data_IF_050316284205
#
_entry.id   IF_050316284205
#
_cell.length_a   1.000
_cell.length_b   1.000
_cell.length_c   1.000
_cell.angle_alpha   90.00
_cell.angle_beta   90.00
_cell.angle_gamma   90.00
#
_symmetry.space_group_name_H-M   'P 1'
#
loop_
_entity.id
_entity.type
_entity.pdbx_description
1 polymer ?
#
# COMPACT_ATOMS: atom_id res chain seq x y z
N UNK A 1 15.73 -4.47 -29.65
CA UNK A 1 16.71 -3.23 -28.71
C UNK A 1 16.01 -2.17 -27.82
N UNK A 2 16.27 -2.43 -26.53
CA UNK A 2 15.65 -1.81 -25.42
C UNK A 2 15.49 -0.69 -25.59
N UNK A 3 14.34 0.65 -25.30
CA UNK A 3 14.62 1.82 -25.23
C UNK A 3 15.10 2.35 -24.12
N UNK A 4 16.31 2.77 -24.05
CA UNK A 4 17.27 3.41 -22.88
C UNK A 4 16.80 4.38 -22.53
N UNK A 5 15.38 4.92 -23.09
CA UNK A 5 15.44 6.07 -22.65
C UNK A 5 14.10 6.83 -21.45
N UNK A 6 13.63 5.81 -21.08
CA UNK A 6 12.62 6.20 -19.68
C UNK A 6 13.44 5.55 -18.46
N UNK A 7 14.64 4.56 -18.18
CA UNK A 7 14.87 4.68 -17.28
C UNK A 7 15.18 5.72 -16.19
N UNK A 8 14.82 5.96 -14.83
CA UNK A 8 15.22 6.61 -13.94
C UNK A 8 15.49 6.15 -12.30
N UNK A 9 16.18 6.79 -11.53
CA UNK A 9 16.26 6.20 -10.44
C UNK A 9 14.98 6.59 -9.19
N UNK A 10 14.98 5.53 -8.47
CA UNK A 10 13.74 5.94 -7.46
C UNK A 10 13.93 7.41 -6.71
N UNK A 11 14.91 7.50 -6.71
CA UNK A 11 15.34 9.28 -6.29
C UNK A 11 14.60 10.45 -6.92
N UNK A 12 15.02 10.03 -8.80
CA UNK A 12 14.25 10.96 -9.58
C UNK A 12 12.79 11.01 -10.11
N UNK A 13 12.17 9.85 -9.73
CA UNK A 13 10.77 9.39 -9.66
C UNK A 13 10.11 10.34 -8.46
N UNK A 14 11.01 10.32 -7.16
CA UNK A 14 9.92 11.51 -6.19
C UNK A 14 10.95 12.90 -6.53
N UNK A 15 11.36 13.02 -6.79
CA UNK A 15 12.15 14.59 -7.31
C UNK A 15 10.31 15.14 -8.32
N UNK A 16 10.47 13.95 -9.19
CA UNK A 16 9.27 14.58 -10.24
C UNK A 16 7.90 14.63 -9.70
N UNK A 17 7.82 13.34 -8.34
CA UNK A 17 6.51 13.69 -8.31
C UNK A 17 6.25 14.43 -7.30
N UNK A 18 6.95 14.95 -6.72
CA UNK A 18 7.16 15.98 -5.62
C UNK A 18 6.88 17.44 -6.16
N UNK A 19 7.30 17.23 -7.63
CA UNK A 19 7.44 18.86 -8.46
C UNK A 19 5.95 19.03 -8.98
N UNK A 20 5.81 18.10 -9.32
CA UNK A 20 4.01 17.28 -9.77
C UNK A 20 3.24 17.68 -9.04
N UNK A 21 3.39 17.37 -7.72
CA UNK A 21 2.32 17.54 -6.41
C UNK A 21 2.31 19.58 -6.19
N UNK A 22 3.86 20.30 -6.27
CA UNK A 22 3.49 21.34 -5.96
C UNK A 22 3.20 22.09 -7.00
N UNK A 23 3.11 21.83 -8.34
CA UNK A 23 2.67 22.62 -9.35
C UNK A 23 0.97 22.47 -9.49
N UNK A 24 0.60 21.18 -8.58
CA UNK A 24 -1.17 20.87 -9.09
C UNK A 24 -1.63 21.58 -7.43
N UNK A 25 -0.96 21.72 -6.51
CA UNK A 25 -2.04 22.08 -5.15
C UNK A 25 -1.27 23.31 -4.38
N UNK A 26 -0.20 23.82 -5.13
CA UNK A 26 0.72 24.79 -4.17
C UNK A 26 1.13 24.98 -3.20
N UNK A 27 1.45 24.11 -2.63
CA UNK A 27 1.62 22.96 -1.33
C UNK A 27 2.47 22.54 -1.32
N UNK A 28 3.64 21.97 -0.66
CA UNK A 28 5.08 21.15 -0.56
C UNK A 28 3.96 19.60 -0.04
N UNK A 29 4.70 18.70 -0.67
CA UNK A 29 3.91 17.27 -0.30
C UNK A 29 4.59 17.25 1.11
N UNK A 30 3.61 16.76 2.10
CA UNK A 30 3.54 16.73 3.17
C UNK A 30 5.22 16.02 3.23
N UNK A 31 5.67 15.89 4.62
CA UNK A 31 7.41 15.72 4.82
C UNK A 31 8.12 14.32 4.99
N UNK A 32 6.59 13.32 4.70
CA UNK A 32 6.84 12.10 4.98
C UNK A 32 6.87 11.42 3.48
N UNK A 33 8.26 11.04 3.33
CA UNK A 33 8.68 10.05 2.22
C UNK A 33 7.84 9.01 2.16
N UNK A 34 6.95 8.55 2.88
CA UNK A 34 6.39 7.41 2.49
C UNK A 34 5.05 7.42 1.80
N UNK A 35 4.73 8.62 1.38
CA UNK A 35 3.91 8.95 -0.22
C UNK A 35 4.49 8.63 -1.27
N UNK A 36 5.97 8.95 -1.46
CA UNK A 36 6.85 8.55 -2.50
C UNK A 36 6.52 7.27 -2.39
N UNK A 37 7.16 6.76 -1.73
CA UNK A 37 7.58 5.30 -0.99
C UNK A 37 5.76 4.80 -1.41
N UNK A 38 4.79 4.79 -1.14
CA UNK A 38 3.20 4.21 -1.60
C UNK A 38 3.13 4.52 -2.99
N UNK A 39 3.01 5.43 -3.44
CA UNK A 39 2.95 5.87 -4.79
C UNK A 39 3.90 5.04 -5.96
N UNK A 40 5.14 5.36 -5.50
CA UNK A 40 6.27 4.31 -5.88
C UNK A 40 5.63 2.69 -5.79
N UNK A 41 5.28 2.17 -4.67
CA UNK A 41 5.27 0.60 -4.51
C UNK A 41 4.18 0.22 -5.47
N UNK A 42 2.84 0.92 -4.85
CA UNK A 42 1.47 0.77 -6.21
C UNK A 42 1.95 0.85 -7.32
N UNK A 43 2.84 1.30 -8.25
CA UNK A 43 2.91 1.81 -9.77
C UNK A 43 3.79 0.39 -9.88
N UNK A 44 4.78 -0.52 -8.89
CA UNK A 44 5.63 -1.28 -8.77
C UNK A 44 4.32 -2.93 -8.77
N UNK A 45 3.53 -2.53 -7.80
CA UNK A 45 2.86 -3.74 -7.63
C UNK A 45 2.29 -3.99 -8.69
N UNK A 46 1.42 -2.63 -9.54
CA UNK A 46 0.66 -2.96 -10.60
C UNK A 46 1.52 -2.84 -12.12
N UNK A 47 2.89 -3.33 -12.03
CA UNK A 47 4.13 -3.62 -12.82
C UNK A 47 3.47 -2.27 -14.19
N UNK A 48 3.18 -0.93 -13.60
CA UNK A 48 3.54 0.50 -14.42
C UNK A 48 4.91 0.94 -13.97
N UNK A 49 5.29 0.73 -13.17
CA UNK A 49 7.20 0.90 -12.88
C UNK A 49 7.59 -0.64 -12.80
N UNK A 50 8.67 -1.04 -13.51
CA UNK A 50 9.29 -1.63 -13.48
C UNK A 50 10.82 -1.91 -13.16
N UNK A 51 11.55 -2.59 -12.26
CA UNK A 51 12.56 -2.68 -11.76
C UNK A 51 13.86 -3.15 -12.76
N UNK A 52 14.62 -2.72 -12.87
CA UNK A 52 15.95 -3.31 -13.98
C UNK A 52 16.52 -4.05 -13.55
N UNK A 53 16.78 -4.46 -12.00
CA UNK A 53 17.22 -5.61 -11.58
C UNK A 53 16.25 -6.28 -11.00
N UNK A 54 16.22 -7.45 -11.24
CA UNK A 54 14.68 -8.26 -9.89
C UNK A 54 15.32 -9.64 -9.79
N UNK A 55 15.80 -9.43 -8.83
CA UNK A 55 16.21 -10.62 -7.97
C UNK A 55 15.06 -11.35 -7.01
N UNK A 56 14.12 -10.42 -6.24
CA UNK A 56 13.67 -10.81 -5.18
C UNK A 56 12.20 -10.95 -6.03
N UNK A 57 11.29 -11.73 -5.08
CA UNK A 57 10.09 -12.31 -5.33
C UNK A 57 8.75 -11.57 -5.10
N UNK A 58 9.63 -10.20 -4.29
CA UNK A 58 8.33 -9.05 -3.76
C UNK A 58 9.19 -8.19 -3.67
N UNK A 59 9.42 -7.27 -5.05
CA UNK A 59 10.37 -6.22 -5.04
C UNK A 59 9.43 -5.17 -4.32
N UNK A 60 10.36 -3.97 -3.18
CA UNK A 60 10.14 -2.88 -2.42
C UNK A 60 10.39 -2.02 -3.40
N UNK A 61 9.66 -0.61 -4.01
CA UNK A 61 10.30 0.50 -3.97
C UNK A 61 11.11 0.77 -3.12
N UNK A 62 12.76 1.42 -3.58
CA UNK A 62 13.46 2.15 -2.70
C UNK A 62 14.40 3.35 -3.79
N UNK A 63 14.73 4.34 -3.42
CA UNK A 63 15.40 5.28 -3.97
C UNK A 63 16.48 5.13 -5.07
N UNK A 64 17.21 3.91 -4.34
CA UNK A 64 18.56 3.57 -5.24
C UNK A 64 18.38 2.92 -6.75
N UNK A 65 17.25 2.09 -6.84
CA UNK A 65 17.05 1.35 -7.92
C UNK A 65 16.94 1.63 -9.30
N UNK A 66 17.08 1.13 -10.46
CA UNK A 66 16.61 1.97 -11.66
C UNK A 66 15.46 1.13 -11.96
N UNK A 67 14.43 2.40 -12.07
CA UNK A 67 13.48 1.48 -12.82
C UNK A 67 13.23 2.40 -14.36
N UNK A 68 11.76 1.85 -14.87
CA UNK A 68 11.54 1.92 -15.83
C UNK A 68 9.75 2.00 -16.27
N UNK A 69 8.88 2.73 -17.09
CA UNK A 69 7.56 2.77 -17.42
C UNK A 69 7.62 1.20 -18.29
N UNK A 70 6.61 0.66 -17.39
CA UNK A 70 5.64 -0.09 -18.89
C UNK A 70 4.98 0.81 -19.46
N UNK A 71 4.46 1.69 -19.73
CA UNK A 71 3.55 2.44 -20.82
C UNK A 71 3.97 3.31 -21.55
N UNK A 72 3.72 3.42 -22.93
CA UNK A 72 4.48 3.95 -23.60
C UNK A 72 4.41 5.51 -23.90
N UNK A 73 5.72 5.94 -24.35
CA UNK A 73 5.79 7.18 -23.98
C UNK A 73 5.03 8.06 -24.63
N UNK A 74 4.29 9.32 -23.55
CA UNK A 74 3.05 10.05 -24.18
C UNK A 74 3.87 11.42 -24.88
N UNK A 75 3.43 12.04 -26.44
CA UNK A 75 3.90 13.08 -26.79
C UNK A 75 3.62 14.06 -26.13
N UNK A 76 4.54 15.14 -25.40
CA UNK A 76 4.59 16.19 -25.39
C UNK A 76 3.63 17.02 -25.91
N UNK A 77 3.36 17.08 -26.71
CA UNK A 77 2.07 18.05 -27.40
C UNK A 77 0.64 17.44 -26.62
N UNK A 78 0.31 16.24 -26.14
CA UNK A 78 -0.60 15.75 -25.46
C UNK A 78 -0.73 15.83 -23.85
N UNK A 79 0.45 16.42 -23.43
CA UNK A 79 0.55 17.05 -22.37
C UNK A 79 -0.08 18.61 -21.92
N UNK A 80 -0.05 18.98 -23.16
CA UNK A 80 -0.52 20.34 -22.86
C UNK A 80 -2.28 20.75 -22.93
N UNK A 81 -2.61 19.36 -23.10
CA UNK A 81 -4.29 19.74 -22.66
C UNK A 81 -4.58 18.58 -21.88
N UNK A 82 -3.45 18.49 -20.77
CA UNK A 82 -4.03 17.52 -19.68
C UNK A 82 -4.32 18.35 -18.69
N UNK A 83 -5.63 18.46 -18.09
CA UNK A 83 -6.64 19.10 -16.94
C UNK A 83 -5.92 19.03 -15.94
N UNK A 84 -5.53 19.99 -15.20
CA UNK A 84 -4.92 20.30 -14.31
C UNK A 84 -6.07 19.82 -12.70
N UNK A 85 -6.86 19.91 -13.02
CA UNK A 85 -7.60 19.58 -12.12
C UNK A 85 -7.98 17.86 -12.13
N UNK A 86 -7.77 17.38 -13.14
CA UNK A 86 -7.78 15.89 -13.63
C UNK A 86 -6.56 15.54 -12.92
N UNK A 87 -5.36 15.62 -13.01
CA UNK A 87 -4.14 15.38 -12.50
C UNK A 87 -4.17 15.59 -10.88
N UNK A 88 -4.60 16.86 -10.21
CA UNK A 88 -4.47 16.59 -8.96
C UNK A 88 -5.27 15.98 -8.21
N UNK A 89 -6.85 15.58 -8.90
CA UNK A 89 -7.31 14.25 -8.63
C UNK A 89 -6.38 12.89 -8.54
N UNK A 90 -6.11 12.72 -9.69
CA UNK A 90 -4.97 10.85 -9.49
C UNK A 90 -3.85 11.49 -8.78
N UNK A 91 -3.41 12.02 -8.09
CA UNK A 91 -2.16 12.56 -7.33
C UNK A 91 -2.67 11.98 -6.40
N UNK A 92 -4.25 12.53 -5.94
CA UNK A 92 -4.65 12.41 -4.41
C UNK A 92 -5.34 10.80 -4.73
N UNK A 93 -5.62 10.53 -5.97
CA UNK A 93 -5.93 8.93 -5.90
C UNK A 93 -5.08 8.06 -5.65
N UNK A 94 -3.60 8.30 -6.29
CA UNK A 94 -2.45 7.76 -5.83
C UNK A 94 -1.78 7.79 -4.64
N UNK A 95 -2.12 8.74 -4.25
CA UNK A 95 -1.50 9.28 -2.23
C UNK A 95 -2.38 7.60 -1.66
N UNK A 96 -3.40 7.94 -1.87
CA UNK A 96 -4.31 7.02 -0.91
C UNK A 96 -4.51 5.63 -1.13
N UNK A 97 -4.10 5.57 -2.39
CA UNK A 97 -4.02 3.61 -2.66
C UNK A 97 -2.70 3.60 -2.54
N UNK A 98 -1.70 4.42 -2.68
CA UNK A 98 0.19 3.86 -2.51
C UNK A 98 -0.09 3.85 -0.94
N UNK A 99 -0.69 4.33 -0.28
CA UNK A 99 -0.95 4.33 1.27
C UNK A 99 -1.08 2.85 1.71
N UNK A 100 -2.10 2.18 0.78
CA UNK A 100 -2.75 0.72 1.36
C UNK A 100 -1.26 -0.38 0.21
N UNK A 101 -1.13 -0.01 -0.63
CA UNK A 101 0.34 -0.58 -1.22
C UNK A 101 1.33 -0.58 0.18
N UNK A 102 1.53 0.42 0.53
CA UNK A 102 2.78 0.68 1.29
C UNK A 102 2.66 0.05 2.69
N UNK A 103 1.38 0.13 3.33
CA UNK A 103 0.79 -0.63 4.35
C UNK A 103 1.12 -2.23 4.75
N UNK A 104 0.37 -2.67 2.86
CA UNK A 104 1.03 -3.83 2.77
C UNK A 104 1.69 -4.99 2.98
N UNK A 105 2.77 -3.94 2.01
CA UNK A 105 4.16 -4.13 2.32
C UNK A 105 5.00 -4.18 3.33
N UNK A 106 4.84 -3.39 4.23
CA UNK A 106 5.42 -3.25 5.68
C UNK A 106 4.84 -4.47 6.44
N UNK A 107 3.92 -4.88 6.33
CA UNK A 107 2.68 -6.14 7.54
C UNK A 107 3.40 -7.40 6.65
N UNK A 108 4.06 -7.10 5.44
CA UNK A 108 4.72 -8.45 4.93
C UNK A 108 5.62 -8.80 5.55
N UNK A 109 6.62 -7.46 6.26
CA UNK A 109 8.15 -7.87 6.69
C UNK A 109 7.92 -8.23 8.31
N UNK A 110 9.04 -9.16 8.74
CA UNK A 110 8.87 -9.60 10.00
C UNK A 110 9.07 -8.38 10.73
N UNK A 111 8.00 -8.73 12.05
CA UNK A 111 7.67 -7.68 12.90
C UNK A 111 9.40 -7.09 13.67
N UNK A 112 10.00 -8.29 13.47
CA UNK A 112 11.58 -7.14 14.33
C UNK A 112 12.09 -6.05 13.42
N UNK A 113 11.71 -6.39 11.89
CA UNK A 113 12.61 -5.31 10.88
C UNK A 113 11.76 -4.13 10.56
N UNK A 114 10.77 -3.91 11.26
CA UNK A 114 9.82 -2.64 11.20
C UNK A 114 10.86 -1.52 11.72
N UNK A 115 10.82 -0.46 10.94
CA UNK A 115 11.32 1.06 11.48
C UNK A 115 10.08 1.26 12.36
N UNK A 116 10.78 2.67 12.88
CA UNK A 116 9.84 3.56 13.48
C UNK A 116 8.72 4.42 12.70
N UNK A 117 9.48 4.61 11.85
CA UNK A 117 8.23 5.27 10.52
C UNK A 117 7.51 4.55 10.07
N UNK A 118 7.66 3.34 10.00
CA UNK A 118 6.46 2.12 9.39
C UNK A 118 5.81 1.70 10.36
N UNK A 119 6.09 1.58 11.58
CA UNK A 119 5.00 1.38 13.23
C UNK A 119 4.51 2.71 13.05
N UNK A 120 4.82 3.95 13.01
CA UNK A 120 3.54 4.79 12.85
C UNK A 120 2.56 4.71 11.93
N UNK A 121 3.20 4.59 10.83
CA UNK A 121 1.86 4.48 9.82
C UNK A 121 1.14 3.35 9.73
N UNK A 122 1.40 2.38 10.18
CA UNK A 122 0.69 0.92 11.08
C UNK A 122 -0.24 1.85 12.39
N UNK A 123 0.12 2.35 12.94
CA UNK A 123 -0.34 2.78 14.07
C UNK A 123 -1.39 3.66 13.63
N UNK A 124 -1.18 4.81 12.72
CA UNK A 124 -2.66 5.55 12.29
C UNK A 124 -3.46 4.66 11.07
N UNK A 125 -2.75 3.93 10.86
CA UNK A 125 -3.99 3.00 9.95
C UNK A 125 -5.32 2.32 11.05
N UNK A 126 -4.31 1.77 12.37
CA UNK A 126 -4.66 1.14 13.89
C UNK A 126 -6.00 1.76 14.24
N UNK A 127 -5.93 3.59 14.43
CA UNK A 127 -6.57 4.38 14.34
C UNK A 127 -7.67 5.02 13.94
N UNK A 128 -7.62 4.05 12.75
CA UNK A 128 -8.70 4.29 11.60
C UNK A 128 -9.94 3.09 11.64
N UNK A 129 -9.18 1.74 12.27
CA UNK A 129 -9.78 0.95 12.54
C UNK A 129 -11.13 0.63 13.33
N UNK A 130 -12.35 0.72 13.09
CA UNK A 130 -12.94 1.13 14.10
C UNK A 130 -13.57 0.10 15.32
N UNK A 131 -13.40 -1.27 14.94
CA UNK A 131 -13.00 -2.18 15.83
C UNK A 131 -11.51 -1.68 16.93
N UNK A 132 -10.79 -0.86 16.71
CA UNK A 132 -9.74 -0.64 18.03
C UNK A 132 -10.20 0.81 18.65
N UNK A 133 -11.06 1.49 18.11
CA UNK A 133 -11.37 2.76 18.55
C UNK A 133 -11.68 2.84 19.94
N UNK A 134 -11.90 2.12 21.01
CA UNK A 134 -11.94 1.72 22.52
C UNK A 134 -10.43 1.58 22.96
N UNK A 135 -9.58 1.25 22.10
CA UNK A 135 -8.17 0.61 22.79
C UNK A 135 -7.57 1.99 23.10
N UNK A 136 -6.76 1.98 24.03
CA UNK A 136 -5.81 2.91 24.47
C UNK A 136 -4.57 3.34 23.80
N UNK A 137 -4.08 3.93 23.87
CA UNK A 137 -2.81 4.62 22.34
C UNK A 137 -1.64 3.57 22.61
N UNK A 138 -1.41 3.15 24.10
CA UNK A 138 -0.43 2.20 24.64
C UNK A 138 -0.52 0.67 23.96
N UNK A 139 -2.34 0.62 24.11
CA UNK A 139 -2.15 -1.09 23.53
C UNK A 139 -2.40 -0.73 22.09
N UNK A 140 -2.79 0.37 21.20
CA UNK A 140 -2.61 0.11 19.77
C UNK A 140 -1.07 0.09 19.25
N UNK A 141 -0.39 1.07 20.45
CA UNK A 141 1.29 0.91 19.94
C UNK A 141 1.73 -0.41 20.04
N UNK A 142 1.25 -1.05 21.15
CA UNK A 142 1.77 -2.57 21.26
C UNK A 142 1.24 -3.66 19.88
N UNK A 143 0.09 -2.98 19.18
CA UNK A 143 -0.75 -3.92 18.64
C UNK A 143 0.32 -3.58 17.28
N UNK A 144 0.58 -2.52 16.74
CA UNK A 144 1.53 -1.82 16.13
C UNK A 144 2.62 -2.95 15.73
N UNK A 145 3.44 -3.12 16.85
CA UNK A 145 4.40 -3.96 16.92
C UNK A 145 4.57 -5.10 16.15
N UNK A 146 2.84 -6.21 16.78
CA UNK A 146 2.88 -7.42 16.78
C UNK A 146 1.99 -7.91 15.29
N UNK A 147 1.16 -7.28 14.64
CA UNK A 147 0.42 -7.14 13.69
C UNK A 147 0.84 -7.67 12.69
N UNK A 148 -0.06 -9.03 11.97
CA UNK A 148 0.84 -9.20 10.84
C UNK A 148 -0.42 -9.16 9.11
N UNK A 149 -0.22 -9.67 8.54
CA UNK A 149 -1.22 -9.55 7.74
C UNK A 149 -1.37 -11.12 6.87
N UNK A 150 -2.26 -11.45 6.71
CA UNK A 150 -3.00 -12.83 6.00
C UNK A 150 -3.75 -12.17 4.57
N UNK A 151 -2.85 -12.86 3.39
CA UNK A 151 -4.05 -12.40 2.22
C UNK A 151 -4.15 -14.33 2.01
N UNK A 152 -6.13 -13.98 1.62
CA UNK A 152 -6.36 -15.17 0.97
C UNK A 152 -7.00 -15.00 -0.09
N UNK A 153 -6.27 -15.20 -0.92
CA UNK A 153 -6.32 -15.24 -2.85
C UNK A 153 -7.76 -16.05 -3.41
N UNK A 154 -8.27 -17.04 -2.83
CA UNK A 154 -9.26 -18.16 -3.13
C UNK A 154 -10.73 -17.93 -2.38
N UNK A 155 -12.21 -17.58 -2.92
CA UNK A 155 -12.88 -17.56 -2.47
C UNK A 155 -13.44 -18.98 -1.82
N UNK A 156 -14.13 -18.75 -0.65
CA UNK A 156 -14.39 -20.63 -0.21
C UNK A 156 -13.51 -20.98 0.89
N UNK A 157 -12.27 -20.28 0.83
CA UNK A 157 -11.42 -21.36 1.70
C UNK A 157 -11.71 -20.72 2.89
N UNK A 158 -11.78 -21.75 3.63
CA UNK A 158 -12.27 -21.83 5.25
C UNK A 158 -10.98 -21.53 6.18
N UNK A 159 -11.21 -20.13 7.02
CA UNK A 159 -10.36 -19.26 7.30
C UNK A 159 -9.82 -20.66 9.11
N UNK A 160 -11.14 -20.88 9.59
CA UNK A 160 -10.70 -21.49 10.67
C UNK A 160 -12.47 -22.59 11.10
N UNK A 161 -12.35 -23.58 11.48
CA UNK A 161 -13.60 -24.56 12.07
C UNK A 161 -13.43 -24.60 13.29
N UNK A 162 -15.03 -25.19 13.49
CA UNK A 162 -15.57 -25.37 15.33
C UNK A 162 -14.63 -26.18 15.66
N UNK A 163 -13.50 -26.14 16.83
CA UNK A 163 -13.12 -26.78 17.46
C UNK A 163 -11.55 -26.61 17.32
N UNK A 164 -11.29 -25.12 16.00
CA UNK A 164 -9.94 -25.20 16.33
C UNK A 164 -9.51 -24.03 17.16
N UNK A 165 -8.03 -24.25 17.46
CA UNK A 165 -7.36 -23.45 18.81
C UNK A 165 -7.36 -22.30 17.93
N UNK A 166 -7.91 -21.27 18.70
CA UNK A 166 -8.01 -20.15 18.79
C UNK A 166 -7.06 -19.09 19.23
N UNK A 167 -5.75 -18.75 18.87
CA UNK A 167 -4.57 -18.41 18.76
C UNK A 167 -4.18 -16.84 18.33
N UNK A 168 -4.86 -16.27 17.80
CA UNK A 168 -5.36 -15.15 17.31
C UNK A 168 -6.47 -14.68 17.14
N UNK A 169 -6.71 -13.29 17.10
CA UNK A 169 -7.94 -12.68 16.46
C UNK A 169 -7.64 -11.57 15.06
N UNK A 170 -8.98 -11.72 14.06
CA UNK A 170 -8.59 -11.51 12.80
C UNK A 170 -9.47 -10.02 12.71
N UNK A 171 -8.96 -9.14 12.14
CA UNK A 171 -9.82 -8.13 10.79
C UNK A 171 -9.84 -8.31 9.83
N UNK A 172 -11.01 -8.05 9.28
CA UNK A 172 -10.82 -7.98 7.50
C UNK A 172 -10.47 -6.38 7.17
N UNK A 173 -9.92 -6.21 6.29
CA UNK A 173 -9.48 -5.25 5.70
C UNK A 173 -9.26 -4.79 4.20
N UNK A 174 -9.76 -5.70 3.61
CA UNK A 174 -10.94 -6.25 2.27
C UNK A 174 -11.06 -7.33 2.58
N UNK A 175 -12.28 -7.46 1.51
CA UNK A 175 -13.67 -8.79 1.48
C UNK A 175 -14.17 -8.78 2.62
N UNK A 176 -14.83 -9.86 2.18
CA UNK A 176 -16.04 -10.21 3.85
C UNK A 176 -15.98 -11.87 4.10
N UNK A 177 -16.05 -12.02 5.48
CA UNK A 177 -16.28 -13.37 5.39
C UNK A 177 -17.78 -14.04 5.98
N UNK A 178 -17.99 -15.47 5.59
CA UNK A 178 -19.32 -15.59 5.90
C UNK A 178 -18.96 -16.60 7.23
N UNK A 179 -19.71 -16.66 8.20
CA UNK A 179 -19.59 -17.57 9.37
C UNK A 179 -20.82 -18.64 8.96
N UNK A 180 -20.44 -20.02 8.93
CA UNK A 180 -21.31 -21.05 8.85
C UNK A 180 -21.37 -22.11 10.18
N UNK A 181 -22.43 -21.87 10.57
CA UNK A 181 -22.67 -22.58 11.77
C UNK A 181 -23.57 -23.91 11.65
N UNK A 182 -22.98 -25.56 11.87
CA UNK A 182 -24.02 -26.70 12.04
C UNK A 182 -24.87 -26.94 12.86
N UNK A 183 -26.25 -26.10 12.73
CA UNK A 183 -27.00 -26.67 13.65
C UNK A 183 -27.94 -25.28 13.96
N UNK A 184 -28.57 -24.45 12.99
CA UNK A 184 -30.09 -24.32 13.49
C UNK A 184 -31.15 -25.07 13.59
N UNK A 185 -31.17 -25.38 15.08
CA UNK A 185 -32.39 -26.28 15.65
C UNK A 185 -33.65 -25.76 15.32
N UNK A 186 -34.41 -25.55 14.74
CA UNK A 186 -35.59 -24.91 14.36
C UNK A 186 -36.65 -25.37 15.53
N UNK A 187 -36.35 -24.72 16.55
CA UNK A 187 -37.27 -25.11 17.21
C UNK A 187 -38.79 -25.07 16.83
N UNK A 188 -40.14 -25.94 16.32
CA UNK A 188 -41.33 -25.52 16.32
C UNK A 188 -42.25 -25.03 17.42
#
# INVERSE_FOLDING_TARGET
MSNCSQQLTGSEFCDKLINIWIDCFNIPLPSNYLIELGIGQLLLDNSLLIISKNSDHNPQFNFSSIYYWSLPSISENKLKYFDKQILANSLIFLANSGRDSLLQTILKKPKDYRTEEELKLILEEINYIRGFSYLSKGIKRGIAKIICLEIVEYAGTIIFKKGDLANCWYTVLNGYLEAKSEGKKVFH
#
